data_IF_957841677856
#
_entry.id   IF_957841677856
#
_cell.length_a   1.000
_cell.length_b   1.000
_cell.length_c   1.000
_cell.angle_alpha   90.00
_cell.angle_beta   90.00
_cell.angle_gamma   90.00
#
_symmetry.space_group_name_H-M   'P 1'
#
loop_
_entity.id
_entity.type
_entity.pdbx_description
1 polymer ?
#
# COMPACT_ATOMS: atom_id res chain seq x y z
N UNK A 1 -12.49 -14.97 26.93
CA UNK A 1 -11.50 -14.53 27.51
C UNK A 1 -10.71 -13.76 26.39
N UNK A 2 -9.91 -12.68 26.41
CA UNK A 2 -9.18 -11.70 25.52
C UNK A 2 -8.00 -11.43 25.68
N UNK A 3 -7.40 -11.72 27.10
CA UNK A 3 -6.04 -10.80 26.98
C UNK A 3 -5.48 -12.53 26.44
N UNK A 4 -5.75 -13.68 26.30
CA UNK A 4 -4.31 -14.99 25.85
C UNK A 4 -4.46 -14.59 24.37
N UNK A 5 -5.40 -13.98 23.58
CA UNK A 5 -5.27 -13.98 22.56
C UNK A 5 -4.55 -12.71 21.99
N UNK A 6 -4.03 -11.75 22.52
CA UNK A 6 -3.42 -10.48 22.14
C UNK A 6 -1.99 -11.06 22.56
N UNK A 7 -1.39 -11.41 23.48
CA UNK A 7 0.11 -12.05 23.59
C UNK A 7 0.04 -12.79 22.43
N UNK A 8 -0.46 -14.07 21.87
CA UNK A 8 -0.37 -14.37 20.77
C UNK A 8 -0.35 -13.91 19.06
N UNK A 9 -1.11 -12.87 19.13
CA UNK A 9 -1.06 -11.89 17.91
C UNK A 9 0.15 -11.12 18.37
N UNK A 10 0.61 -10.51 19.12
CA UNK A 10 1.73 -9.55 19.43
C UNK A 10 3.18 -10.45 19.22
N UNK A 11 3.01 -11.89 19.94
CA UNK A 11 4.13 -13.16 19.40
C UNK A 11 4.76 -13.35 17.64
N UNK A 12 2.82 -13.97 17.03
CA UNK A 12 2.76 -14.31 15.85
C UNK A 12 3.33 -12.98 14.69
N UNK A 13 3.03 -11.85 15.23
CA UNK A 13 3.14 -10.51 14.27
C UNK A 13 5.06 -10.33 14.75
N UNK A 14 5.69 -10.69 15.84
CA UNK A 14 7.60 -10.31 15.89
C UNK A 14 7.94 -11.40 15.34
N UNK A 15 7.31 -12.77 15.30
CA UNK A 15 7.51 -14.10 14.39
C UNK A 15 7.58 -13.86 13.11
N UNK A 16 6.73 -12.97 12.36
CA UNK A 16 6.15 -12.38 11.46
C UNK A 16 7.78 -11.64 10.84
N UNK A 17 8.00 -10.49 11.38
CA UNK A 17 9.00 -9.27 11.10
C UNK A 17 10.04 -10.06 11.26
N UNK A 18 10.56 -11.39 11.88
CA UNK A 18 11.96 -12.03 11.76
C UNK A 18 11.57 -12.82 10.61
N UNK A 19 11.15 -13.10 10.52
CA UNK A 19 11.04 -14.25 9.06
C UNK A 19 10.93 -13.26 7.78
N UNK A 20 10.36 -12.14 7.44
CA UNK A 20 10.67 -11.03 6.80
C UNK A 20 11.67 -10.31 6.63
N UNK A 21 12.53 -10.62 7.76
CA UNK A 21 14.24 -9.96 7.54
C UNK A 21 14.84 -10.40 7.26
N UNK A 22 14.68 -12.14 7.46
CA UNK A 22 15.36 -13.29 7.18
C UNK A 22 15.18 -12.95 5.16
N UNK A 23 14.02 -12.27 4.82
CA UNK A 23 13.89 -11.91 3.52
C UNK A 23 14.50 -11.13 2.90
N UNK A 24 15.28 -10.31 3.53
CA UNK A 24 15.78 -9.04 3.30
C UNK A 24 14.20 -7.91 3.08
N UNK A 25 13.57 -8.25 3.67
CA UNK A 25 12.16 -7.22 4.17
C UNK A 25 12.29 -6.70 4.83
N UNK A 26 12.64 -5.06 4.97
CA UNK A 26 13.19 -3.95 5.96
C UNK A 26 11.27 -3.07 6.22
N UNK A 27 11.08 -2.95 7.93
CA UNK A 27 9.92 -1.74 7.76
C UNK A 27 11.21 -0.95 8.44
N UNK A 28 9.87 0.46 8.67
CA UNK A 28 9.99 1.73 9.52
C UNK A 28 10.37 1.26 10.88
N UNK A 29 10.48 2.18 11.80
CA UNK A 29 10.46 2.08 12.90
C UNK A 29 9.57 1.84 13.61
N UNK A 30 9.13 0.83 14.50
CA UNK A 30 8.02 0.45 15.14
C UNK A 30 7.17 2.00 15.83
N UNK A 31 5.73 1.83 15.61
CA UNK A 31 5.25 3.09 16.73
C UNK A 31 4.87 2.75 18.23
N UNK A 32 5.13 3.85 18.55
CA UNK A 32 4.48 3.48 20.36
C UNK A 32 2.58 3.14 20.41
N UNK A 33 2.39 2.42 21.39
CA UNK A 33 1.28 2.07 21.29
C UNK A 33 0.72 3.63 22.36
N UNK A 34 1.18 4.17 22.78
CA UNK A 34 0.47 5.81 22.82
C UNK A 34 0.60 6.42 21.65
N UNK A 35 1.17 6.14 20.22
CA UNK A 35 0.67 7.31 19.12
C UNK A 35 0.02 6.53 18.88
N UNK A 36 0.02 5.19 18.83
CA UNK A 36 -1.47 4.51 17.75
C UNK A 36 -2.58 4.73 19.09
N UNK A 37 -2.70 4.61 20.38
CA UNK A 37 -3.59 5.41 20.64
C UNK A 37 -4.56 6.55 20.65
N UNK A 38 -3.08 7.31 20.81
CA UNK A 38 -3.76 9.03 20.20
C UNK A 38 -4.58 9.24 18.74
N UNK A 39 -3.65 8.50 17.75
CA UNK A 39 -4.74 8.21 16.53
C UNK A 39 -6.22 7.90 16.53
N UNK A 40 -5.98 6.73 17.05
CA UNK A 40 -7.13 5.59 17.48
C UNK A 40 -8.68 7.33 18.78
N UNK A 41 -8.20 7.95 19.30
CA UNK A 41 -8.79 8.70 20.01
C UNK A 41 -9.27 10.00 18.93
N UNK A 42 -8.35 10.27 17.74
CA UNK A 42 -8.29 11.55 17.38
C UNK A 42 -9.30 11.16 16.53
N UNK A 43 -9.48 9.96 16.00
CA UNK A 43 -10.01 8.96 14.52
C UNK A 43 -11.51 8.88 14.77
N UNK A 44 -11.58 8.97 16.38
CA UNK A 44 -13.00 8.07 16.65
C UNK A 44 -12.72 6.36 16.50
N UNK A 45 -11.86 6.02 16.45
CA UNK A 45 -12.06 4.32 15.70
C UNK A 45 -10.72 3.66 16.37
N UNK A 46 -11.40 2.19 16.78
CA UNK A 46 -10.19 1.21 17.00
C UNK A 46 -9.49 0.55 16.32
N UNK A 47 -8.19 0.39 16.02
CA UNK A 47 -7.96 -0.46 15.00
C UNK A 47 -7.40 -2.09 15.15
N UNK A 48 -7.90 -2.79 14.10
CA UNK A 48 -8.01 -4.40 14.55
C UNK A 48 -6.81 -4.87 15.43
N UNK A 49 -6.64 -5.99 16.21
CA UNK A 49 -5.63 -6.07 16.82
C UNK A 49 -4.14 -6.65 16.10
N UNK A 50 -4.56 -7.38 15.25
CA UNK A 50 -3.55 -7.66 14.57
C UNK A 50 -2.91 -6.60 13.66
N UNK A 51 -3.18 -5.70 13.23
CA UNK A 51 -2.74 -4.44 12.74
C UNK A 51 -2.12 -3.46 13.57
N UNK A 52 -2.58 -3.70 14.84
CA UNK A 52 -2.05 -2.94 16.11
C UNK A 52 -0.68 -3.93 16.66
N UNK A 53 -0.56 -5.02 16.32
CA UNK A 53 0.67 -5.59 16.56
C UNK A 53 1.67 -5.63 15.68
N UNK A 54 1.37 -5.64 14.19
CA UNK A 54 2.37 -5.08 13.23
C UNK A 54 2.69 -3.38 13.54
N UNK A 55 2.09 -2.89 13.79
CA UNK A 55 2.94 -1.34 14.32
C UNK A 55 3.80 -1.19 14.94
N UNK A 56 3.32 -2.26 16.15
CA UNK A 56 3.92 -1.71 17.59
C UNK A 56 4.88 -3.15 17.61
N UNK A 57 5.44 -3.99 16.99
CA UNK A 57 6.37 -5.08 17.20
C UNK A 57 7.21 -5.04 15.97
N UNK A 58 6.92 -4.66 14.85
CA UNK A 58 7.66 -4.76 13.20
C UNK A 58 7.62 -3.83 12.65
N UNK A 59 6.82 -3.04 12.88
CA UNK A 59 6.78 -1.41 12.09
C UNK A 59 5.77 -0.67 10.99
N UNK A 60 6.71 0.27 10.73
CA UNK A 60 5.09 1.45 10.45
C UNK A 60 5.55 1.52 8.58
N UNK A 61 4.51 0.75 7.95
CA UNK A 61 5.35 0.45 6.56
C UNK A 61 6.70 -0.08 6.25
N UNK A 62 6.84 -0.21 4.95
CA UNK A 62 8.02 -1.09 4.46
C UNK A 62 8.86 0.17 4.44
N UNK A 63 10.02 -0.49 3.91
CA UNK A 63 11.45 0.45 3.41
C UNK A 63 11.95 -0.54 2.67
N UNK A 64 12.21 0.17 1.48
CA UNK A 64 11.64 1.32 0.92
C UNK A 64 9.69 0.70 0.72
N UNK A 65 9.22 1.89 0.41
CA UNK A 65 7.82 2.44 0.46
C UNK A 65 6.73 1.61 -0.75
N UNK A 66 7.54 0.34 -0.86
CA UNK A 66 6.77 -0.08 -2.56
C UNK A 66 5.55 -1.30 -1.71
N UNK A 67 5.95 -2.03 -0.40
CA UNK A 67 5.11 -2.85 0.15
C UNK A 67 4.11 -2.26 1.12
N UNK A 68 4.55 -2.21 2.58
CA UNK A 68 3.42 -1.38 3.00
C UNK A 68 3.28 -0.10 3.41
N UNK A 69 2.29 0.78 3.38
CA UNK A 69 2.30 2.18 3.67
C UNK A 69 2.53 2.38 5.34
N UNK A 70 2.80 3.43 5.72
CA UNK A 70 2.71 4.35 7.40
C UNK A 70 1.03 4.35 7.58
N UNK A 71 0.90 3.91 8.70
CA UNK A 71 -0.74 4.60 9.57
C UNK A 71 -0.84 5.84 9.09
N UNK A 72 -1.39 5.97 8.48
CA UNK A 72 -2.29 7.26 7.86
C UNK A 72 -2.01 7.90 6.81
N UNK A 73 -0.83 7.08 6.27
CA UNK A 73 -0.68 8.10 4.37
C UNK A 73 -1.10 6.90 3.67
N UNK A 74 -1.68 8.31 2.69
CA UNK A 74 -2.77 7.69 1.50
C UNK A 74 -1.63 8.10 0.32
N UNK A 75 -2.11 7.11 -0.41
CA UNK A 75 -1.03 7.95 -2.30
C UNK A 75 -1.67 9.06 -2.86
N UNK A 76 -1.38 9.92 -3.43
CA UNK A 76 -1.62 10.96 -4.11
C UNK A 76 -2.82 10.35 -5.05
N UNK A 77 -2.60 9.21 -5.81
CA UNK A 77 -3.42 8.29 -6.57
C UNK A 77 -4.82 7.68 -6.05
N UNK A 78 -5.04 7.59 -4.65
CA UNK A 78 -5.89 7.48 -4.22
C UNK A 78 -7.33 8.46 -4.93
N UNK A 79 -8.62 7.95 -5.08
CA UNK A 79 -9.35 8.70 -5.66
C UNK A 79 -10.09 9.42 -4.18
N UNK A 80 -9.41 9.66 -3.50
CA UNK A 80 -9.89 9.96 -2.10
C UNK A 80 -9.18 10.58 -1.39
N UNK A 81 -9.21 12.01 -1.29
CA UNK A 81 -8.33 12.80 -0.07
C UNK A 81 -7.90 12.53 1.27
N UNK A 82 -6.74 12.12 1.59
CA UNK A 82 -6.62 11.52 2.85
C UNK A 82 -7.33 12.40 4.39
N UNK A 83 -7.63 13.63 3.97
CA UNK A 83 -8.12 14.41 5.36
C UNK A 83 -10.01 13.89 5.17
N UNK A 84 -10.47 13.14 3.87
CA UNK A 84 -11.74 12.77 3.76
C UNK A 84 -11.59 11.26 4.26
N UNK A 85 -11.01 10.64 4.04
CA UNK A 85 -11.27 9.22 4.30
C UNK A 85 -10.63 9.37 5.77
N UNK A 86 -9.64 9.88 6.28
CA UNK A 86 -9.88 10.18 8.13
C UNK A 86 -11.17 10.71 9.24
N UNK A 87 -11.34 11.89 8.11
CA UNK A 87 -12.82 11.73 8.50
C UNK A 87 -14.11 11.27 8.68
N UNK A 88 -14.19 10.36 7.50
CA UNK A 88 -14.95 9.09 7.91
C UNK A 88 -14.71 7.99 8.23
N UNK A 89 -13.48 7.81 8.98
CA UNK A 89 -13.03 6.94 9.56
C UNK A 89 -13.71 5.76 11.23
N UNK A 90 -14.20 6.71 11.43
CA UNK A 90 -15.68 6.29 12.46
C UNK A 90 -16.75 5.61 11.82
N UNK A 91 -17.25 6.14 10.62
CA UNK A 91 -18.05 5.43 9.86
C UNK A 91 -18.30 4.07 9.56
N UNK A 92 -19.24 3.04 9.15
CA UNK A 92 -18.91 1.75 8.68
C UNK A 92 -18.95 1.61 7.81
N UNK A 93 -18.14 0.27 6.89
CA UNK A 93 -17.97 0.33 5.86
C UNK A 93 -18.97 -0.65 5.28
N UNK A 94 -19.76 0.12 4.32
CA UNK A 94 -20.97 -0.66 4.25
C UNK A 94 -20.83 -2.56 3.54
N UNK A 95 -20.14 -2.46 3.27
CA UNK A 95 -20.21 -4.13 2.15
C UNK A 95 -19.33 -5.37 2.94
N UNK A 96 -20.43 -6.39 2.83
CA UNK A 96 -19.49 -7.32 4.08
C UNK A 96 -19.87 -8.79 2.66
N UNK A 97 -19.88 -8.49 1.60
CA UNK A 97 -19.56 -9.36 0.26
C UNK A 97 -18.67 -8.43 -0.90
N UNK A 98 -18.37 -9.24 -2.23
CA UNK A 98 -17.57 -8.60 -2.97
C UNK A 98 -18.95 -7.82 -3.70
N UNK A 99 -18.34 -6.76 -4.39
CA UNK A 99 -18.85 -5.86 -4.95
C UNK A 99 -18.53 -5.21 -6.50
N UNK A 100 -18.96 -5.29 -7.18
CA UNK A 100 -18.41 -4.96 -8.67
C UNK A 100 -19.11 -4.13 -8.95
N UNK A 101 -18.73 -2.95 -9.64
CA UNK A 101 -19.79 -1.66 -10.26
C UNK A 101 -20.58 -2.01 -11.70
N UNK A 102 -19.70 -2.66 -12.56
CA UNK A 102 -20.21 -3.40 -13.62
C UNK A 102 -21.76 -4.21 -13.09
N UNK A 103 -21.56 -4.80 -12.34
CA UNK A 103 -22.75 -5.64 -12.08
C UNK A 103 -24.04 -4.82 -11.05
N UNK A 104 -23.22 -4.12 -10.29
CA UNK A 104 -24.16 -2.95 -9.05
C UNK A 104 -25.37 -1.74 -10.39
N UNK A 105 -25.10 -1.70 -11.20
CA UNK A 105 -25.75 -0.73 -12.16
C UNK A 105 -25.87 0.55 -11.79
N UNK A 106 -26.95 1.62 -11.54
CA UNK A 106 -26.40 2.70 -11.80
C UNK A 106 -26.58 2.81 -9.93
N UNK A 107 -25.53 3.20 -9.37
CA UNK A 107 -25.61 3.52 -7.99
C UNK A 107 -25.80 5.13 -7.77
N UNK A 108 -26.39 5.11 -5.87
CA UNK A 108 -26.50 5.99 -5.61
C UNK A 108 -25.30 6.67 -4.66
N UNK A 109 -25.22 8.06 -5.40
CA UNK A 109 -23.67 8.82 -5.04
C UNK A 109 -23.84 8.72 -3.32
N UNK A 110 -24.26 8.44 -2.72
CA UNK A 110 -24.27 8.61 -1.18
C UNK A 110 -23.77 7.56 -0.84
N UNK A 111 -24.41 6.25 -1.73
CA UNK A 111 -23.77 4.92 -1.24
C UNK A 111 -22.41 4.58 -1.89
N UNK A 112 -21.83 5.45 -2.96
CA UNK A 112 -20.55 5.31 -3.20
C UNK A 112 -19.90 6.27 -2.47
N UNK A 113 -19.83 7.39 -2.04
CA UNK A 113 -19.42 7.96 -1.08
C UNK A 113 -18.89 6.80 0.27
N UNK A 114 -20.08 6.13 0.74
CA UNK A 114 -19.90 5.46 1.89
C UNK A 114 -18.91 4.35 1.47
N UNK A 115 -18.32 3.75 0.43
CA UNK A 115 -17.59 2.72 0.48
C UNK A 115 -16.15 3.73 0.87
N UNK A 116 -16.37 5.30 0.72
CA UNK A 116 -14.27 5.44 1.71
C UNK A 116 -14.70 5.59 3.04
N UNK A 117 -15.65 4.80 3.37
CA UNK A 117 -15.94 5.13 4.95
C UNK A 117 -15.03 3.51 5.83
N UNK A 118 -14.65 4.04 7.00
CA UNK A 118 -14.25 2.60 8.03
C UNK A 118 -13.16 2.13 7.31
N UNK A 119 -12.18 2.64 6.24
CA UNK A 119 -10.53 1.69 5.96
C UNK A 119 -10.14 2.64 6.11
N UNK A 120 -9.18 1.84 6.04
CA UNK A 120 -7.45 2.35 6.06
C UNK A 120 -7.03 2.11 4.82
N UNK A 121 -5.77 2.67 4.13
CA UNK A 121 -5.35 2.59 2.57
C UNK A 121 -3.58 1.61 3.49
N UNK A 122 -3.70 0.48 3.09
CA UNK A 122 -2.22 -0.73 3.44
C UNK A 122 -1.40 -0.23 2.57
N UNK A 123 -1.97 -0.84 1.48
CA UNK A 123 -0.90 -0.78 0.13
C UNK A 123 -1.28 0.03 -1.31
N UNK A 124 -0.84 0.36 -2.19
CA UNK A 124 -0.72 0.46 -3.56
C UNK A 124 0.29 -0.38 -4.14
N UNK A 125 -0.84 -1.14 -5.47
CA UNK A 125 -0.14 -1.71 -5.99
C UNK A 125 0.17 -0.80 -7.28
N UNK A 126 -0.72 -0.13 -7.66
CA UNK A 126 -0.13 1.06 -9.31
C UNK A 126 -1.82 1.63 -8.80
N UNK A 127 -1.98 2.69 -9.48
CA UNK A 127 -2.85 3.70 -9.97
C UNK A 127 -4.56 3.80 -9.40
N UNK A 128 -5.05 2.63 -9.56
CA UNK A 128 -6.03 1.43 -9.38
C UNK A 128 -6.56 0.64 -8.52
N UNK A 129 -5.03 -0.10 -8.49
CA UNK A 129 -5.34 -1.47 -7.04
C UNK A 129 -4.86 -0.51 -5.70
N UNK A 130 -5.42 -0.41 -4.97
CA UNK A 130 -5.34 -0.35 -3.37
C UNK A 130 -5.57 -1.36 -2.45
N UNK A 131 -4.71 -1.26 -1.99
CA UNK A 131 -5.32 -2.41 -0.69
C UNK A 131 -5.69 -1.87 0.89
N UNK A 132 -6.72 -2.15 1.24
CA UNK A 132 -7.48 -1.79 2.08
C UNK A 132 -7.69 -2.74 3.48
N UNK A 133 -7.96 -1.85 4.89
CA UNK A 133 -7.95 -2.79 5.87
C UNK A 133 -9.57 -2.12 6.31
N UNK A 134 -10.29 -2.72 6.81
CA UNK A 134 -11.61 -2.28 7.06
C UNK A 134 -11.35 -2.50 9.14
N UNK A 135 -11.42 -0.90 9.22
CA UNK A 135 -11.38 -0.57 10.66
C UNK A 135 -12.85 -0.11 11.60
N UNK A 136 -13.85 -0.15 10.98
CA UNK A 136 -14.99 0.00 11.30
C UNK A 136 -15.93 -0.60 10.57
N UNK A 137 -17.27 -1.13 10.90
CA UNK A 137 -18.42 -1.79 10.13
C UNK A 137 -18.55 -3.43 10.17
N UNK A 138 -19.03 -4.56 9.09
CA UNK A 138 -19.07 -5.93 9.84
C UNK A 138 -18.27 -6.31 9.16
N UNK A 139 -17.57 -5.98 8.44
CA UNK A 139 -16.13 -7.07 7.64
C UNK A 139 -14.83 -6.50 8.56
N UNK A 140 -14.95 -5.82 9.54
CA UNK A 140 -13.89 -5.20 10.58
C UNK A 140 -12.71 -6.31 10.73
N UNK A 141 -11.42 -5.94 10.35
CA UNK A 141 -9.69 -6.52 10.31
C UNK A 141 -9.42 -7.64 9.23
N UNK A 142 -10.97 -7.35 8.26
CA UNK A 142 -10.77 -8.12 6.52
C UNK A 142 -9.98 -6.74 6.05
N UNK A 143 -8.76 -7.78 4.76
CA UNK A 143 -8.13 -6.90 4.34
C UNK A 143 -9.12 -7.25 2.82
N UNK A 144 -9.10 -6.01 2.08
CA UNK A 144 -10.29 -6.03 0.44
C UNK A 144 -9.16 -5.19 -0.59
N UNK A 145 -9.19 -5.58 -1.60
CA UNK A 145 -8.56 -4.56 -2.40
C UNK A 145 -9.76 -3.75 -3.37
N UNK A 146 -9.09 -2.23 -3.46
CA UNK A 146 -9.94 -1.77 -4.10
C UNK A 146 -9.57 -1.76 -5.47
N UNK A 147 -10.30 -1.73 -6.76
CA UNK A 147 -9.73 -1.60 -7.96
C UNK A 147 -10.84 -0.90 -8.31
N UNK A 148 -10.08 0.32 -8.81
CA UNK A 148 -11.13 1.75 -9.15
C UNK A 148 -12.06 1.94 -10.40
N UNK A 149 -11.59 0.80 -11.03
CA UNK A 149 -12.95 0.19 -12.54
C UNK A 149 -13.02 -0.54 -12.42
N UNK A 150 -12.76 -1.62 -11.25
CA UNK A 150 -13.75 -3.18 -10.91
C UNK A 150 -14.54 -3.14 -9.82
N UNK A 151 -13.86 -2.69 -8.80
CA UNK A 151 -14.95 -2.45 -7.66
C UNK A 151 -14.07 -2.84 -6.36
N UNK A 152 -14.92 -3.48 -5.55
CA UNK A 152 -14.23 -4.03 -4.19
C UNK A 152 -14.21 -5.58 -3.99
N UNK A 153 -13.11 -6.40 -3.87
CA UNK A 153 -13.16 -7.51 -3.43
C UNK A 153 -12.27 -7.78 -2.05
N UNK A 154 -12.91 -8.84 -1.42
CA UNK A 154 -12.47 -9.35 -0.10
C UNK A 154 -11.37 -10.58 -0.83
N UNK A 155 -10.42 -10.05 0.01
CA UNK A 155 -9.15 -10.93 0.02
C UNK A 155 -8.57 -11.89 1.03
N UNK A 156 -8.40 -11.18 2.06
CA UNK A 156 -8.37 -12.03 3.01
C UNK A 156 -8.88 -11.79 4.56
N UNK A 157 -9.14 -13.01 5.51
CA UNK A 157 -9.89 -12.82 7.22
C UNK A 157 -8.92 -12.16 7.94
N UNK A 158 -9.87 -11.69 8.28
CA UNK A 158 -8.90 -11.43 9.84
C UNK A 158 -7.60 -11.90 10.53
N UNK A 159 -8.02 -13.33 10.31
CA UNK A 159 -7.10 -14.64 10.77
C UNK A 159 -5.89 -14.36 9.37
N UNK A 160 -6.21 -14.13 8.16
CA UNK A 160 -5.40 -14.28 7.31
C UNK A 160 -4.53 -12.91 7.35
N UNK A 161 -4.77 -12.09 8.28
CA UNK A 161 -3.55 -10.56 7.95
C UNK A 161 -2.22 -10.77 7.67
N UNK A 162 -1.87 -11.55 8.69
CA UNK A 162 -0.28 -12.03 8.62
C UNK A 162 -0.08 -12.54 7.47
N UNK A 163 -0.72 -13.76 6.73
CA UNK A 163 -0.10 -14.69 6.19
C UNK A 163 -0.64 -14.00 4.51
N UNK A 164 -1.34 -12.65 4.12
CA UNK A 164 -1.91 -12.05 3.48
C UNK A 164 -0.13 -11.28 3.12
N UNK A 165 0.00 -10.56 4.24
CA UNK A 165 1.00 -9.86 4.22
C UNK A 165 2.42 -10.36 3.65
N UNK A 166 2.55 -11.41 4.23
CA UNK A 166 3.58 -12.40 4.34
C UNK A 166 3.73 -12.45 2.76
N UNK A 167 2.71 -13.16 2.36
CA UNK A 167 2.69 -13.60 0.34
C UNK A 167 2.54 -12.45 0.10
N UNK A 168 2.57 -11.02 -0.24
CA UNK A 168 2.13 -10.21 -0.49
C UNK A 168 3.66 -9.58 -0.72
N UNK A 169 4.77 -9.37 0.58
CA UNK A 169 5.63 -8.54 0.63
C UNK A 169 6.63 -9.72 -0.40
N UNK A 170 7.08 -11.12 -0.07
CA UNK A 170 7.49 -12.07 -0.63
C UNK A 170 7.54 -11.71 -2.62
N UNK A 171 6.62 -11.82 -2.87
CA UNK A 171 5.57 -11.41 -4.10
C UNK A 171 5.91 -10.50 -5.17
N UNK A 172 6.41 -9.29 -4.47
CA UNK A 172 6.70 -8.14 -4.72
C UNK A 172 8.45 -7.84 -4.60
N UNK A 173 9.08 -8.66 -3.54
CA UNK A 173 10.39 -8.87 -3.68
C UNK A 173 11.11 -9.48 -4.85
N UNK A 174 10.51 -10.72 -5.34
CA UNK A 174 10.43 -12.05 -6.41
C UNK A 174 10.64 -10.90 -8.14
N UNK A 175 9.19 -9.59 -7.77
CA UNK A 175 8.94 -9.00 -9.20
C UNK A 175 10.20 -8.23 -8.93
N UNK A 176 10.70 -7.61 -8.29
CA UNK A 176 11.59 -6.35 -8.00
C UNK A 176 13.10 -6.97 -8.71
N UNK A 177 13.61 -8.51 -8.48
CA UNK A 177 14.81 -8.84 -8.68
C UNK A 177 14.55 -8.92 -9.98
N UNK A 178 14.01 -9.53 -10.65
CA UNK A 178 13.58 -10.35 -12.26
C UNK A 178 14.24 -8.49 -13.14
N UNK A 179 14.14 -7.02 -12.69
CA UNK A 179 13.98 -6.39 -13.14
C UNK A 179 15.47 -5.15 -13.52
N UNK A 180 16.57 -5.64 -12.52
CA UNK A 180 17.94 -5.20 -12.52
C UNK A 180 18.62 -6.00 -13.25
N UNK A 181 18.73 -7.10 -14.34
CA UNK A 181 19.37 -7.65 -14.92
C UNK A 181 19.63 -7.18 -16.72
N UNK A 182 18.89 -6.18 -16.75
CA UNK A 182 18.29 -6.11 -18.63
C UNK A 182 19.14 -4.69 -18.83
N UNK A 183 19.67 -4.15 -17.89
CA UNK A 183 19.96 -2.46 -18.31
C UNK A 183 21.81 -2.39 -18.38
N UNK A 184 22.51 -2.88 -18.55
CA UNK A 184 24.45 -3.25 -18.48
C UNK A 184 24.52 -3.45 -19.60
N UNK A 185 24.10 -3.15 -20.68
CA UNK A 185 24.40 -3.49 -22.21
C UNK A 185 24.20 -2.35 -23.21
N UNK A 186 24.45 -1.08 -22.89
CA UNK A 186 24.14 -0.40 -24.11
C UNK A 186 25.25 0.94 -24.27
N UNK A 187 26.61 0.13 -23.82
CA UNK A 187 27.85 0.90 -24.12
C UNK A 187 27.92 1.27 -25.86
N UNK A 188 27.32 2.22 -26.26
CA UNK A 188 27.42 2.49 -27.62
C UNK A 188 28.85 3.35 -28.02
N UNK A 189 29.75 2.36 -28.52
CA UNK A 189 30.86 2.74 -29.24
C UNK A 189 30.52 3.86 -30.30
N UNK A 190 30.70 5.24 -30.40
CA UNK A 190 31.01 6.05 -31.13
C UNK A 190 32.20 6.44 -31.86
N UNK A 191 32.70 5.39 -32.64
CA UNK A 191 33.87 5.68 -33.73
C UNK A 191 32.73 6.11 -34.61
N UNK A 192 33.66 7.74 -35.08
CA UNK A 192 33.58 7.84 -36.55
C UNK A 192 34.10 9.53 -37.08
N UNK A 193 35.14 9.17 -37.39
CA UNK A 193 36.11 9.70 -38.24
C UNK A 193 35.24 10.32 -39.15
N UNK A 194 35.16 11.79 -39.16
CA UNK A 194 34.50 12.61 -40.50
C UNK A 194 35.94 13.47 -40.89
N UNK A 195 36.74 13.91 -41.49
CA UNK A 195 37.76 15.03 -42.33
C UNK A 195 36.72 16.21 -42.90
N UNK A 196 36.75 17.35 -42.60
CA UNK A 196 35.96 18.19 -43.60
C UNK A 196 36.61 19.46 -43.64
N UNK A 197 37.66 19.97 -44.20
CA UNK A 197 38.25 20.54 -44.72
C UNK A 197 37.26 21.60 -45.49
N UNK A 198 36.99 22.87 -45.36
CA UNK A 198 36.57 23.47 -46.54
C UNK A 198 37.16 25.09 -45.90
N UNK A 199 37.64 25.48 -47.31
CA UNK A 199 38.29 26.55 -47.34
C UNK A 199 36.95 27.95 -47.50
N UNK A 200 37.45 28.86 -46.83
CA UNK A 200 36.42 29.99 -47.08
C UNK A 200 37.21 31.03 -47.97
N UNK A 201 36.90 30.91 -49.20
CA UNK A 201 38.03 31.73 -50.05
C UNK A 201 36.17 32.64 -50.53
N UNK A 202 35.68 34.01 -50.23
CA UNK A 202 34.92 34.76 -51.14
C UNK A 202 35.43 36.22 -51.00
N UNK A 203 35.33 36.77 -51.94
CA UNK A 203 36.09 38.27 -52.11
C UNK A 203 34.66 38.75 -52.18
N UNK A 204 34.71 40.08 -51.09
CA UNK A 204 34.44 41.26 -51.25
C UNK A 204 34.22 42.44 -52.75
N UNK A 205 33.70 42.24 -53.52
CA UNK A 205 33.51 42.93 -54.30
C UNK A 205 32.79 44.39 -54.56
N UNK A 206 33.06 45.13 -54.13
CA UNK A 206 32.92 46.84 -54.35
C UNK A 206 31.15 47.14 -54.75
#
# INVERSE_FOLDING_TARGET
MPALTLCRVKEDARELGQRLFEEDIYFQLPISEQKILEFEREHFVRLPEDYRALLSQVGNGTCPSSGLLPLGYVPYEYPVPYSDLLRNLCEPFPLTENFLFDAAGSLDENFLDSLNHGHIVLASDDYLNHWILIVEGPSRGEVWRRKSDVGFTRWASRAEFFSWLEARLITLKSSTEETSDEDSDMCMDTDEESEGEWDEDIKEDS
#
